data_IF_265699116274
#
_entry.id   IF_265699116274
#
_cell.length_a   1.000
_cell.length_b   1.000
_cell.length_c   1.000
_cell.angle_alpha   90.00
_cell.angle_beta   90.00
_cell.angle_gamma   90.00
#
_symmetry.space_group_name_H-M   'P 1'
#
loop_
_entity.id
_entity.type
_entity.pdbx_description
1 polymer ?
#
# COMPACT_ATOMS: atom_id res chain seq x y z
N UNK A 1 2.13 -10.27 -8.10
CA UNK A 1 0.45 -10.04 -7.74
C UNK A 1 -0.25 -9.22 -8.62
N UNK A 2 -1.24 -9.73 -9.51
CA UNK A 2 -1.21 -9.19 -11.25
C UNK A 2 -2.76 -8.77 -10.68
N UNK A 3 -3.21 -7.66 -11.45
CA UNK A 3 -4.72 -7.36 -11.03
C UNK A 3 -5.25 -6.93 -12.76
N UNK A 4 -6.11 -7.04 -12.87
CA UNK A 4 -6.99 -6.53 -14.03
C UNK A 4 -7.26 -4.75 -14.15
N UNK A 5 -7.25 -4.43 -12.98
CA UNK A 5 -7.84 -2.95 -12.66
C UNK A 5 -6.92 -2.57 -11.21
N UNK A 6 -7.04 -0.92 -11.58
CA UNK A 6 -6.41 -0.22 -10.20
C UNK A 6 -7.40 -0.51 -8.84
N UNK A 7 -8.67 -0.69 -9.14
CA UNK A 7 -9.80 -0.95 -7.70
C UNK A 7 -9.78 -2.01 -7.51
N UNK A 8 -9.28 -3.38 -8.16
CA UNK A 8 -9.17 -4.61 -7.85
C UNK A 8 -8.14 -4.66 -7.05
N UNK A 9 -6.90 -3.87 -7.40
CA UNK A 9 -5.63 -4.06 -6.38
C UNK A 9 -5.73 -3.71 -5.20
N UNK A 10 -6.37 -2.28 -5.24
CA UNK A 10 -7.00 -1.37 -4.45
C UNK A 10 -7.63 -2.50 -3.25
N UNK A 11 -8.43 -3.23 -3.66
CA UNK A 11 -9.41 -3.85 -2.62
C UNK A 11 -8.49 -5.22 -1.97
N UNK A 12 -7.81 -5.61 -3.09
CA UNK A 12 -7.08 -6.80 -2.25
C UNK A 12 -6.00 -6.13 -1.21
N UNK A 13 -5.52 -4.63 -1.38
CA UNK A 13 -4.69 -4.42 -0.05
C UNK A 13 -5.73 -4.33 1.03
N UNK A 14 -6.90 -3.45 0.45
CA UNK A 14 -7.91 -2.96 1.63
C UNK A 14 -8.40 -4.24 2.82
N UNK A 15 -8.88 -5.21 2.08
CA UNK A 15 -9.40 -6.54 2.53
C UNK A 15 -7.92 -7.26 3.88
N UNK A 16 -6.60 -6.87 2.93
CA UNK A 16 -5.18 -7.19 3.87
C UNK A 16 -5.39 -6.12 4.89
N UNK A 17 -5.52 -4.64 4.96
CA UNK A 17 -5.68 -4.42 6.11
C UNK A 17 -6.33 -4.25 7.02
N UNK A 18 -7.99 -4.68 6.53
CA UNK A 18 -8.94 -4.55 7.13
C UNK A 18 -7.94 -5.55 8.45
N UNK A 19 -8.34 -6.92 7.43
CA UNK A 19 -7.54 -7.73 8.67
C UNK A 19 -6.77 -7.77 9.40
N UNK A 20 -5.49 -6.80 9.43
CA UNK A 20 -5.14 -6.08 10.48
C UNK A 20 -5.02 -4.94 11.30
N UNK A 21 -6.23 -4.68 11.15
CA UNK A 21 -7.05 -4.04 11.66
C UNK A 21 -6.61 -2.21 11.47
N UNK A 22 -6.14 -1.95 10.51
CA UNK A 22 -5.70 -0.69 9.89
C UNK A 22 -6.50 -0.27 8.80
N UNK A 23 -6.71 1.31 8.08
CA UNK A 23 -7.70 1.52 7.38
C UNK A 23 -6.37 2.35 6.32
N UNK A 24 -6.79 2.11 4.68
CA UNK A 24 -5.71 2.32 3.48
C UNK A 24 -6.41 3.50 3.15
N UNK A 25 -5.59 4.22 2.70
CA UNK A 25 -5.46 5.89 1.82
C UNK A 25 -4.50 5.48 0.86
N UNK A 26 -4.99 6.37 -0.61
CA UNK A 26 -4.11 6.68 -1.80
C UNK A 26 -3.35 7.56 -1.31
N UNK A 27 -2.35 7.09 -1.19
CA UNK A 27 -0.80 8.25 -0.28
C UNK A 27 -0.06 9.15 -1.37
N UNK A 28 -0.25 7.98 -2.54
CA UNK A 28 0.47 8.96 -4.20
C UNK A 28 -0.20 8.54 -5.46
N UNK A 29 -0.32 9.16 -6.42
CA UNK A 29 -1.25 8.96 -7.42
C UNK A 29 -0.33 9.46 -8.07
N UNK A 30 0.51 8.88 -9.72
CA UNK A 30 1.06 9.31 -10.85
C UNK A 30 0.22 9.01 -12.09
N UNK A 31 -0.79 10.14 -13.25
CA UNK A 31 -0.91 9.76 -14.03
C UNK A 31 -0.12 10.03 -15.32
N UNK A 32 -0.55 8.98 -16.25
CA UNK A 32 0.39 8.94 -17.90
C UNK A 32 0.21 10.83 -18.29
N UNK A 33 0.91 11.36 -18.41
CA UNK A 33 0.64 12.89 -19.26
C UNK A 33 0.53 13.16 -20.47
N UNK A 34 0.28 11.58 -21.42
CA UNK A 34 -0.35 11.60 -22.82
C UNK A 34 -1.55 11.24 -22.64
N UNK A 35 -2.11 10.70 -21.87
CA UNK A 35 -3.70 10.59 -21.64
C UNK A 35 -4.36 10.39 -20.46
N UNK A 36 -3.81 11.01 -19.30
CA UNK A 36 -4.26 11.24 -17.94
C UNK A 36 -5.14 10.07 -17.35
N UNK A 37 -4.55 8.58 -17.61
CA UNK A 37 -4.56 7.51 -17.29
C UNK A 37 -3.58 7.38 -16.05
N UNK A 38 -3.99 6.64 -15.03
CA UNK A 38 -3.23 6.73 -13.77
C UNK A 38 -2.16 5.13 -14.27
N UNK A 39 -1.23 5.45 -13.98
CA UNK A 39 -0.03 5.19 -14.12
C UNK A 39 0.75 4.51 -13.26
N UNK A 40 0.78 4.73 -11.87
CA UNK A 40 1.15 4.25 -10.39
C UNK A 40 0.37 4.74 -9.34
N UNK A 41 0.05 3.79 -8.21
CA UNK A 41 -1.00 4.33 -7.46
C UNK A 41 -0.06 3.87 -6.16
N UNK A 42 0.43 4.59 -4.96
CA UNK A 42 0.97 4.14 -4.17
C UNK A 42 -0.09 4.27 -3.04
N UNK A 43 -0.39 3.08 -2.22
CA UNK A 43 -1.64 2.95 -1.58
C UNK A 43 -1.08 2.97 0.15
N UNK A 44 -1.72 3.03 1.43
CA UNK A 44 -0.56 3.06 2.26
C UNK A 44 -1.76 3.57 3.89
N UNK A 45 -1.41 3.35 4.88
CA UNK A 45 -1.73 3.62 6.08
C UNK A 45 -1.11 5.25 5.86
N UNK A 46 -2.24 6.13 6.00
CA UNK A 46 -1.98 7.56 6.26
C UNK A 46 -1.62 7.75 7.94
N UNK A 47 -0.49 7.84 8.62
CA UNK A 47 -0.41 8.11 9.84
C UNK A 47 -1.04 9.78 10.32
N UNK A 48 -1.20 9.38 11.37
CA UNK A 48 -2.16 10.92 11.52
C UNK A 48 -1.62 11.50 12.01
N UNK A 49 -1.28 12.82 11.62
CA UNK A 49 -0.46 13.71 11.81
C UNK A 49 -1.61 14.88 12.91
N UNK A 50 -1.56 13.92 13.86
CA UNK A 50 -2.16 15.08 15.44
C UNK A 50 -2.09 14.47 16.62
N UNK A 51 -1.18 14.92 17.32
CA UNK A 51 -0.88 14.46 18.55
C UNK A 51 -2.28 14.04 19.66
N UNK A 52 -2.24 12.69 19.58
CA UNK A 52 -2.36 11.88 21.00
C UNK A 52 -2.24 10.29 21.12
N UNK A 53 -1.60 10.54 22.12
CA UNK A 53 -1.53 8.82 22.92
C UNK A 53 0.06 8.14 22.67
N UNK A 54 1.09 8.59 23.68
CA UNK A 54 2.08 7.55 24.14
C UNK A 54 1.23 6.47 23.90
N UNK A 55 2.33 5.48 23.18
CA UNK A 55 2.43 4.11 23.05
C UNK A 55 1.73 3.18 21.58
N UNK A 56 1.21 3.62 20.69
CA UNK A 56 1.15 2.54 19.75
C UNK A 56 1.65 2.47 18.49
N UNK A 57 2.62 1.95 18.80
CA UNK A 57 3.41 1.25 17.49
C UNK A 57 2.53 1.95 16.10
N UNK A 58 4.22 2.54 15.64
CA UNK A 58 3.98 3.13 14.30
C UNK A 58 3.41 2.38 12.99
N UNK A 59 2.31 1.46 13.06
CA UNK A 59 2.32 0.85 11.36
C UNK A 59 2.33 1.46 10.50
N UNK A 60 3.29 1.11 9.35
CA UNK A 60 3.95 1.93 8.26
C UNK A 60 3.71 0.33 7.27
N UNK A 61 2.46 0.66 6.92
CA UNK A 61 1.88 -0.26 5.85
C UNK A 61 1.97 0.77 4.48
N UNK A 62 2.60 0.41 3.41
CA UNK A 62 2.13 0.61 2.50
C UNK A 62 2.40 -0.06 0.66
N UNK A 63 1.70 -0.18 -0.32
CA UNK A 63 2.12 -1.05 -1.27
C UNK A 63 1.89 0.09 -2.68
N UNK A 64 3.10 -0.32 -3.48
CA UNK A 64 3.41 0.19 -4.49
C UNK A 64 2.39 -0.45 -6.02
N UNK A 65 1.60 -0.36 -6.69
CA UNK A 65 0.65 -0.45 -7.84
C UNK A 65 1.43 0.31 -9.04
N UNK A 66 1.27 -0.64 -10.01
CA UNK A 66 2.24 -0.05 -11.09
C UNK A 66 0.88 -1.00 -12.68
N UNK A 67 0.80 0.13 -13.13
CA UNK A 67 0.05 -0.35 -14.51
C UNK A 67 0.97 -1.12 -15.88
N UNK A 68 0.84 -1.76 -16.25
CA UNK A 68 1.91 -2.51 -17.60
C UNK A 68 1.53 -2.51 -18.53
N UNK A 69 2.28 -2.28 -19.25
CA UNK A 69 1.99 -1.92 -20.90
C UNK A 69 0.87 -2.75 -21.81
N UNK A 70 0.58 -3.77 -20.59
CA UNK A 70 -0.74 -4.65 -21.40
C UNK A 70 -1.98 -4.13 -20.41
N UNK A 71 -2.04 -2.99 -19.93
CA UNK A 71 -2.97 -2.45 -18.80
C UNK A 71 -3.43 -3.42 -17.25
N UNK A 72 -2.43 -4.64 -17.11
CA UNK A 72 -2.85 -5.17 -16.32
C UNK A 72 -1.56 -4.64 -15.13
N UNK A 73 -2.34 -4.47 -13.67
CA UNK A 73 -1.61 -3.73 -12.92
C UNK A 73 -0.93 -4.83 -11.86
N UNK A 74 0.10 -4.29 -11.40
CA UNK A 74 1.31 -5.39 -10.82
C UNK A 74 1.89 -4.42 -9.59
N UNK A 75 1.65 -5.33 -8.52
CA UNK A 75 2.38 -4.49 -7.40
C UNK A 75 3.82 -5.14 -7.52
N UNK A 76 4.23 -3.54 -7.03
CA UNK A 76 5.86 -3.41 -7.45
C UNK A 76 6.15 -3.54 -6.46
N UNK A 77 6.04 -2.71 -4.97
CA UNK A 77 6.50 -2.95 -3.63
C UNK A 77 5.50 -3.11 -2.86
N UNK A 78 5.61 -4.01 -1.60
CA UNK A 78 4.69 -4.27 -0.88
C UNK A 78 5.77 -3.95 0.84
N UNK A 79 5.13 -3.12 1.41
CA UNK A 79 6.08 -2.79 2.75
C UNK A 79 4.80 -2.77 3.93
N UNK A 80 4.73 -3.74 5.05
CA UNK A 80 4.50 -3.91 6.01
C UNK A 80 5.17 -3.90 7.05
N UNK A 81 5.18 -3.19 8.08
CA UNK A 81 6.03 -2.46 8.94
C UNK A 81 4.83 -2.67 10.31
N UNK A 82 4.81 -3.63 11.04
CA UNK A 82 4.11 -4.11 12.32
C UNK A 82 5.34 -3.86 13.08
N UNK A 83 5.01 -2.75 14.71
CA UNK A 83 5.83 -2.57 15.39
C UNK A 83 5.06 -3.64 16.60
N UNK A 84 5.38 -4.91 16.70
CA UNK A 84 4.88 -5.58 17.46
C UNK A 84 5.69 -4.93 18.88
N UNK A 85 4.81 -5.19 20.23
CA UNK A 85 5.19 -4.55 21.33
C UNK A 85 6.81 -5.25 21.97
N UNK A 86 7.70 -6.03 20.63
CA UNK A 86 8.88 -7.01 20.86
C UNK A 86 9.96 -6.28 19.85
N UNK A 87 9.48 -5.15 19.55
CA UNK A 87 10.71 -4.42 18.75
C UNK A 87 11.20 -5.10 17.50
N UNK A 88 10.98 -6.66 16.79
CA UNK A 88 10.79 -7.18 15.79
C UNK A 88 10.46 -6.49 14.32
N UNK A 89 11.15 -6.07 13.93
CA UNK A 89 11.44 -5.41 12.48
C UNK A 89 10.40 -6.41 11.34
N UNK A 90 9.40 -6.96 11.52
CA UNK A 90 8.98 -7.85 10.27
C UNK A 90 9.33 -7.02 8.68
N UNK A 91 10.01 -7.27 7.77
CA UNK A 91 10.13 -6.52 6.77
C UNK A 91 9.46 -7.29 5.92
N UNK A 92 8.53 -7.83 5.79
CA UNK A 92 7.58 -8.83 4.08
C UNK A 92 8.27 -7.52 3.57
N UNK A 93 9.38 -8.12 2.79
CA UNK A 93 9.53 -7.45 1.15
C UNK A 93 9.05 -9.01 0.30
N UNK A 94 7.99 -8.83 -0.20
CA UNK A 94 7.61 -9.73 -1.53
C UNK A 94 8.04 -8.99 -2.69
N UNK A 95 9.92 -9.21 -2.29
CA UNK A 95 9.90 -8.96 -4.08
C UNK A 95 9.39 -9.87 -5.29
N UNK A 96 8.03 -9.23 -5.37
CA UNK A 96 7.07 -10.00 -6.28
C UNK A 96 8.28 -10.04 -7.73
N UNK A 97 9.03 -11.16 -8.07
CA UNK A 97 9.70 -11.21 -9.41
C UNK A 97 8.55 -10.98 -10.70
#
# INVERSE_FOLDING_TARGET
MVFESESAAKSFYDDDARRVGFQTWVLSSRKSDRDGSVISCGVGYRGGSENRSKGHERCSAMVLLKKEKLGTWVIRRFSRVFFDLLGFQMMLNLDLV
#
